data_IF_190072780665
#
_entry.id   IF_190072780665
#
_cell.length_a   1.000
_cell.length_b   1.000
_cell.length_c   1.000
_cell.angle_alpha   90.00
_cell.angle_beta   90.00
_cell.angle_gamma   90.00
#
_symmetry.space_group_name_H-M   'P 1'
#
loop_
_entity.id
_entity.type
_entity.pdbx_description
1 polymer ?
#
# COMPACT_ATOMS: atom_id res chain seq x y z
N UNK A 1 2.09 -12.37 -0.44
CA UNK A 1 0.84 -12.77 -0.99
C UNK A 1 0.19 -12.68 -2.28
N UNK A 2 -0.44 -13.76 -2.15
CA UNK A 2 -1.00 -14.62 -3.36
C UNK A 2 -1.52 -13.50 -4.43
N UNK A 3 -0.65 -13.46 -5.86
CA UNK A 3 -1.33 -12.65 -6.52
C UNK A 3 -0.76 -11.03 -6.45
N UNK A 4 -0.69 -10.73 -5.00
CA UNK A 4 -0.02 -9.09 -5.08
C UNK A 4 1.44 -9.08 -5.70
N UNK A 5 1.57 -8.15 -6.38
CA UNK A 5 2.59 -7.55 -7.48
C UNK A 5 3.47 -6.53 -6.64
N UNK A 6 4.69 -6.70 -5.84
CA UNK A 6 5.50 -5.69 -5.45
C UNK A 6 6.94 -5.74 -6.17
N UNK A 7 6.85 -4.26 -6.61
CA UNK A 7 8.63 -3.86 -7.98
C UNK A 7 9.20 -3.33 -6.77
N UNK A 8 10.26 -3.15 -7.51
CA UNK A 8 12.11 -3.40 -7.12
C UNK A 8 11.82 -2.14 -6.22
N UNK A 9 12.51 -2.30 -5.28
CA UNK A 9 12.83 -0.59 -4.71
C UNK A 9 11.69 -0.84 -3.81
N UNK A 10 10.77 -1.29 -3.56
CA UNK A 10 10.00 -1.23 -2.43
C UNK A 10 10.02 -1.32 -0.95
N UNK A 11 9.92 -1.11 0.02
CA UNK A 11 10.13 -0.89 1.30
C UNK A 11 8.66 -1.11 2.00
N UNK A 12 8.57 -2.53 2.19
CA UNK A 12 7.27 -3.26 3.26
C UNK A 12 7.82 -2.98 4.88
N UNK A 13 7.11 -1.91 5.35
CA UNK A 13 7.90 -2.24 6.86
C UNK A 13 7.09 -3.47 7.75
N UNK A 14 7.50 -3.35 8.98
CA UNK A 14 6.96 -4.84 9.93
C UNK A 14 5.34 -4.79 9.89
N UNK A 15 5.34 -5.73 9.99
CA UNK A 15 3.44 -5.94 10.41
C UNK A 15 2.44 -5.38 8.97
N UNK A 16 3.06 -4.49 7.90
CA UNK A 16 1.95 -4.28 6.72
C UNK A 16 1.80 -5.47 6.00
N UNK A 17 0.27 -5.35 5.97
CA UNK A 17 -0.24 -6.64 5.43
C UNK A 17 -0.84 -5.91 3.53
N UNK A 18 -0.64 -6.43 2.87
CA UNK A 18 -0.32 -6.06 1.52
C UNK A 18 -1.24 -7.32 0.68
N UNK A 19 -2.66 -7.46 0.58
CA UNK A 19 -3.63 -8.16 0.69
C UNK A 19 -3.57 -8.50 -0.97
N UNK A 20 -4.37 -9.25 -1.48
CA UNK A 20 -4.29 -9.94 -2.77
C UNK A 20 -4.43 -9.24 -4.16
N UNK A 21 -4.38 -9.13 -4.89
CA UNK A 21 -3.95 -8.25 -6.04
C UNK A 21 -3.90 -6.71 -6.28
N UNK A 22 -2.99 -6.42 -4.98
CA UNK A 22 -2.45 -5.74 -4.88
C UNK A 22 -1.36 -5.38 -5.75
N UNK A 23 -0.69 -4.24 -6.28
CA UNK A 23 0.12 -3.79 -7.08
C UNK A 23 0.73 -2.31 -6.74
N UNK A 24 1.98 -2.50 -6.23
CA UNK A 24 3.06 -1.40 -5.79
C UNK A 24 3.58 -1.81 -7.06
N UNK A 25 3.95 -0.20 -7.34
CA UNK A 25 4.79 0.32 -8.03
C UNK A 25 6.34 0.68 -7.58
N UNK A 26 7.56 1.06 -8.35
CA UNK A 26 8.68 0.89 -8.31
C UNK A 26 8.43 2.50 -6.65
N UNK A 27 9.70 1.58 -6.42
CA UNK A 27 9.85 2.82 -4.88
C UNK A 27 8.71 3.29 -4.13
N UNK A 28 8.03 2.63 -3.72
CA UNK A 28 6.98 2.30 -2.83
C UNK A 28 7.39 1.92 -1.74
N UNK A 29 6.74 2.67 -0.31
CA UNK A 29 7.20 2.81 0.79
C UNK A 29 5.75 2.77 1.31
N UNK A 30 5.59 1.25 2.53
CA UNK A 30 4.13 0.98 3.35
C UNK A 30 4.59 1.08 4.44
N UNK A 31 4.03 1.49 5.11
CA UNK A 31 4.59 2.07 6.73
C UNK A 31 4.00 1.01 7.41
N UNK A 32 4.47 0.55 8.66
CA UNK A 32 3.87 -0.66 9.95
C UNK A 32 2.83 -0.47 10.56
N UNK A 33 2.26 -1.23 10.24
CA UNK A 33 0.96 -1.82 10.31
C UNK A 33 -0.07 -1.39 9.26
N UNK A 34 0.22 -0.78 8.05
CA UNK A 34 -0.81 -0.76 7.38
C UNK A 34 -1.41 -1.96 6.47
N UNK A 35 -2.52 -1.42 6.05
CA UNK A 35 -3.05 -2.47 5.62
C UNK A 35 -3.82 -2.10 4.09
N UNK A 36 -3.25 -2.39 2.96
CA UNK A 36 -3.44 -2.18 1.54
C UNK A 36 -4.94 -3.49 1.30
N UNK A 37 -5.94 -2.73 1.28
CA UNK A 37 -7.10 -3.60 0.92
C UNK A 37 -6.67 -4.19 -0.48
N UNK A 38 -7.68 -5.33 -0.61
CA UNK A 38 -7.48 -6.36 -2.05
C UNK A 38 -7.81 -5.48 -3.12
N UNK A 39 -6.73 -5.33 -4.46
CA UNK A 39 -6.95 -4.63 -5.10
C UNK A 39 -6.70 -3.20 -5.72
N UNK A 40 -5.65 -2.67 -4.06
CA UNK A 40 -5.03 -1.73 -4.01
C UNK A 40 -4.35 -1.30 -5.32
N UNK A 41 -4.26 -0.06 -5.95
CA UNK A 41 -2.86 0.02 -6.82
C UNK A 41 -2.20 0.84 -6.22
N UNK A 42 -0.83 1.17 -6.20
CA UNK A 42 -0.19 2.66 -5.68
C UNK A 42 1.10 2.97 -6.58
N UNK A 43 0.95 3.84 -7.41
CA UNK A 43 1.69 4.72 -8.05
C UNK A 43 2.90 4.50 -7.50
N UNK A 44 4.03 4.92 -8.55
CA UNK A 44 5.79 4.77 -7.96
C UNK A 44 5.88 6.01 -6.98
N UNK A 45 6.66 5.87 -5.97
CA UNK A 45 7.27 6.63 -5.11
C UNK A 45 6.52 6.98 -3.69
N UNK A 46 5.19 6.40 -3.82
CA UNK A 46 4.59 6.77 -2.64
C UNK A 46 4.48 6.28 -2.09
N UNK A 47 4.88 7.38 -0.71
CA UNK A 47 4.72 7.13 0.92
C UNK A 47 3.73 6.53 1.37
N UNK A 48 3.11 5.42 2.24
CA UNK A 48 2.17 5.05 2.92
C UNK A 48 2.31 4.94 3.99
N UNK A 49 1.80 5.73 5.19
CA UNK A 49 2.25 6.25 6.29
C UNK A 49 1.80 4.50 6.93
N UNK A 50 2.29 4.51 8.72
CA UNK A 50 2.36 3.71 9.33
C UNK A 50 0.54 4.02 9.67
N UNK A 51 0.02 2.62 10.19
CA UNK A 51 -1.43 2.54 10.31
C UNK A 51 -2.55 2.62 9.31
N UNK A 52 -2.32 2.87 8.63
CA UNK A 52 -3.25 3.26 7.28
C UNK A 52 -3.88 1.78 6.75
N UNK A 53 -4.95 2.08 6.46
CA UNK A 53 -5.98 1.47 5.71
C UNK A 53 -6.47 1.81 4.39
N UNK A 54 -6.52 1.17 3.33
CA UNK A 54 -7.12 1.80 2.10
C UNK A 54 -8.09 0.54 2.00
N UNK A 55 -9.18 1.52 1.41
CA UNK A 55 -10.25 0.42 1.12
C UNK A 55 -10.04 -1.17 -0.52
N UNK A 56 -10.79 -1.33 -0.55
CA UNK A 56 -10.50 -2.42 -1.45
C UNK A 56 -10.60 -2.05 -2.97
N UNK A 57 -9.82 -1.91 -3.90
CA UNK A 57 -10.01 -1.40 -5.16
C UNK A 57 -9.13 -0.14 -4.91
N UNK A 58 -9.05 0.77 -3.99
CA UNK A 58 -8.26 1.85 -4.03
C UNK A 58 -7.27 2.02 -4.82
N UNK A 59 -7.31 3.48 -5.35
CA UNK A 59 -6.03 3.58 -6.03
C UNK A 59 -5.49 4.76 -5.61
N UNK A 60 -4.04 4.69 -5.18
CA UNK A 60 -3.42 5.68 -4.26
C UNK A 60 -2.20 6.42 -5.29
N UNK A 61 -2.69 8.07 -5.28
CA UNK A 61 -1.70 8.75 -6.00
C UNK A 61 -1.04 9.64 -5.29
N UNK A 62 -1.19 9.54 -3.99
CA UNK A 62 -0.65 10.67 -3.65
C UNK A 62 -0.08 10.02 -2.27
N UNK A 63 0.93 10.98 -1.49
CA UNK A 63 1.22 9.74 0.20
C UNK A 63 0.26 10.17 0.84
N UNK A 64 0.22 8.70 1.51
CA UNK A 64 -1.12 9.23 2.84
C UNK A 64 -0.43 8.54 4.23
N UNK A 65 -1.04 9.75 4.59
CA UNK A 65 0.08 10.64 6.32
C UNK A 65 -0.63 8.83 7.26
N UNK A 66 0.14 9.07 8.12
CA UNK A 66 0.04 7.89 9.06
C UNK A 66 -2.01 7.93 9.65
N UNK A 67 -2.32 7.05 10.51
CA UNK A 67 -3.16 7.06 11.00
C UNK A 67 -4.38 7.04 10.39
N UNK A 68 -4.38 7.08 8.59
CA UNK A 68 -5.44 7.03 7.63
C UNK A 68 -6.48 6.21 7.12
N UNK A 69 -7.37 6.27 6.73
CA UNK A 69 -8.12 5.57 6.31
C UNK A 69 -8.50 5.96 4.58
N UNK A 70 -8.43 5.06 3.74
CA UNK A 70 -8.61 5.86 2.76
C UNK A 70 -10.15 4.86 1.79
N UNK A 71 -11.23 5.46 2.03
CA UNK A 71 -12.05 5.16 0.52
C UNK A 71 -12.23 5.42 -0.47
N UNK A 72 -11.49 4.28 -1.46
CA UNK A 72 -10.92 4.75 -3.02
C UNK A 72 -10.21 5.77 -3.29
#
# INVERSE_FOLDING_TARGET
NTSASVDHDCLIEDFAHISPNCSLSGSVRVGKFSHLGTGTSVHPGIHIGNNVKTAVGSKVFKNILDDTVQKN
#
